data_IF_169706312726
#
_entry.id   IF_169706312726
#
_cell.length_a   1.000
_cell.length_b   1.000
_cell.length_c   1.000
_cell.angle_alpha   90.00
_cell.angle_beta   90.00
_cell.angle_gamma   90.00
#
_symmetry.space_group_name_H-M   'P 1'
#
loop_
_entity.id
_entity.type
_entity.pdbx_description
1 polymer ?
#
# COMPACT_ATOMS: atom_id res chain seq x y z
N UNK A 1 -20.29 48.59 -52.22
CA UNK A 1 -20.69 47.21 -52.83
C UNK A 1 -20.85 46.55 -51.89
N UNK A 2 -21.32 46.47 -50.91
CA UNK A 2 -21.89 44.66 -50.12
C UNK A 2 -21.21 43.33 -50.61
N UNK A 3 -21.24 42.34 -49.89
CA UNK A 3 -20.96 40.76 -50.17
C UNK A 3 -19.94 40.29 -50.30
N UNK A 4 -19.22 39.19 -49.22
CA UNK A 4 -20.17 38.45 -48.58
C UNK A 4 -19.18 37.70 -47.98
N UNK A 5 -19.78 37.00 -46.86
CA UNK A 5 -18.87 35.95 -45.64
C UNK A 5 -18.37 34.54 -45.98
N UNK A 6 -17.17 34.32 -45.86
CA UNK A 6 -16.78 32.87 -45.61
C UNK A 6 -15.78 32.90 -44.33
N UNK A 7 -16.23 32.18 -43.24
CA UNK A 7 -15.83 31.78 -42.27
C UNK A 7 -14.90 30.45 -42.59
N UNK A 8 -13.46 30.60 -42.01
CA UNK A 8 -12.48 29.91 -41.22
C UNK A 8 -12.10 29.72 -40.07
N UNK A 9 -12.36 29.01 -39.46
CA UNK A 9 -11.92 28.21 -37.68
C UNK A 9 -10.54 27.96 -38.25
N UNK A 10 -9.54 28.17 -37.75
CA UNK A 10 -8.15 27.50 -37.92
C UNK A 10 -7.63 27.66 -36.58
N UNK A 11 -8.03 26.56 -35.63
CA UNK A 11 -7.74 26.44 -34.34
C UNK A 11 -6.08 25.83 -34.24
N UNK A 12 -5.07 26.26 -33.50
CA UNK A 12 -3.96 25.85 -33.94
C UNK A 12 -3.52 25.67 -32.32
N UNK A 13 -3.84 24.39 -31.88
CA UNK A 13 -3.44 24.01 -31.26
C UNK A 13 -2.25 24.17 -29.77
N UNK A 14 -2.31 24.67 -29.06
CA UNK A 14 -2.17 24.18 -27.58
C UNK A 14 -1.94 23.10 -26.70
N UNK A 15 -1.33 21.97 -27.75
CA UNK A 15 -1.43 20.92 -26.82
C UNK A 15 0.41 20.35 -26.26
N UNK A 16 0.04 21.63 -24.92
CA UNK A 16 1.62 21.17 -24.35
C UNK A 16 0.91 20.01 -23.52
N UNK A 17 1.07 18.80 -23.53
CA UNK A 17 1.48 17.44 -23.09
C UNK A 17 2.82 17.75 -22.03
N UNK A 18 2.44 18.02 -20.88
CA UNK A 18 3.69 18.19 -19.93
C UNK A 18 2.89 16.47 -19.60
N UNK A 19 2.58 15.59 -19.54
CA UNK A 19 2.68 14.07 -19.24
C UNK A 19 3.79 13.72 -18.46
N UNK A 20 3.78 14.58 -17.43
CA UNK A 20 4.88 14.03 -16.27
C UNK A 20 4.25 13.18 -15.56
N UNK A 21 4.25 11.89 -16.44
CA UNK A 21 3.14 10.47 -15.90
C UNK A 21 4.36 10.03 -14.56
N UNK A 22 4.10 10.82 -13.34
CA UNK A 22 5.08 10.33 -12.69
C UNK A 22 4.43 9.53 -12.02
N UNK A 23 5.11 8.24 -12.28
CA UNK A 23 4.62 6.74 -11.93
C UNK A 23 4.79 6.52 -10.46
N UNK A 24 3.58 7.16 -9.59
CA UNK A 24 3.53 7.32 -8.41
C UNK A 24 3.43 5.88 -7.52
N UNK A 25 4.54 6.02 -6.41
CA UNK A 25 4.58 4.76 -5.66
C UNK A 25 3.70 4.72 -4.34
N UNK A 26 2.66 5.45 -4.90
CA UNK A 26 1.40 5.64 -3.76
C UNK A 26 0.17 4.86 -4.29
N UNK A 27 -0.03 3.95 -3.71
CA UNK A 27 -1.55 3.42 -4.09
C UNK A 27 -2.77 4.72 -4.26
N UNK A 28 -3.04 4.33 -5.93
CA UNK A 28 -4.40 5.40 -6.52
C UNK A 28 -6.02 5.01 -6.36
N UNK A 29 -6.90 5.57 -6.15
CA UNK A 29 -8.09 5.43 -5.72
C UNK A 29 -8.54 4.09 -6.69
N UNK A 30 -8.22 3.50 -7.47
CA UNK A 30 -8.52 2.15 -8.81
C UNK A 30 -7.84 0.68 -7.82
N UNK A 31 -7.23 1.18 -6.64
CA UNK A 31 -5.95 -0.04 -5.81
C UNK A 31 -7.19 0.02 -4.62
N UNK A 32 -8.26 0.65 -4.22
CA UNK A 32 -8.75 0.31 -3.08
C UNK A 32 -9.72 -0.78 -2.72
N UNK A 33 -9.07 -1.51 -2.24
CA UNK A 33 -10.04 -2.72 -2.14
C UNK A 33 -11.75 -2.73 -1.90
N UNK A 34 -12.14 -1.74 -1.08
CA UNK A 34 -13.27 -1.31 -0.61
C UNK A 34 -13.15 -1.53 1.32
N UNK A 35 -12.32 -2.23 1.82
CA UNK A 35 -11.81 -2.86 2.65
C UNK A 35 -12.47 -1.77 4.11
N UNK A 36 -11.71 -0.66 4.10
CA UNK A 36 -11.82 0.73 4.46
C UNK A 36 -13.36 1.13 4.33
N UNK A 37 -14.09 1.14 3.42
CA UNK A 37 -15.55 1.75 3.33
C UNK A 37 -14.94 3.00 2.93
N UNK A 38 -14.08 3.87 3.73
CA UNK A 38 -14.26 5.48 3.27
C UNK A 38 -12.22 5.90 3.30
N UNK A 39 -12.38 6.37 2.00
CA UNK A 39 -10.65 6.31 2.09
C UNK A 39 -10.55 8.19 1.81
N UNK A 40 -11.62 8.83 1.98
CA UNK A 40 -11.75 10.46 1.14
C UNK A 40 -10.50 11.10 2.33
N UNK A 41 -10.70 10.58 3.50
CA UNK A 41 -9.52 11.44 4.36
C UNK A 41 -8.02 10.94 4.44
N UNK A 42 -7.49 10.45 3.72
CA UNK A 42 -6.19 9.85 3.51
C UNK A 42 -5.44 10.86 2.79
N UNK A 43 -4.36 10.50 3.03
CA UNK A 43 -3.52 12.18 2.71
C UNK A 43 -1.76 10.61 2.83
N UNK A 44 -1.34 11.35 1.78
CA UNK A 44 0.21 11.18 1.19
C UNK A 44 1.18 11.45 2.21
N UNK A 45 2.15 10.62 2.91
CA UNK A 45 2.59 10.99 4.09
C UNK A 45 3.87 9.47 4.17
N UNK A 46 4.69 9.72 4.85
CA UNK A 46 5.65 8.85 5.23
C UNK A 46 6.31 8.25 6.20
N UNK A 47 6.22 6.91 5.88
CA UNK A 47 6.46 5.52 7.05
C UNK A 47 7.57 5.44 7.91
N UNK A 48 8.06 5.39 9.17
CA UNK A 48 9.08 5.28 9.60
C UNK A 48 10.50 4.82 9.01
N UNK A 49 9.85 4.40 8.21
CA UNK A 49 11.08 3.69 7.01
C UNK A 49 11.90 4.72 5.76
N UNK A 50 10.66 5.66 5.87
CA UNK A 50 10.64 6.94 4.60
C UNK A 50 9.76 6.13 3.90
N UNK A 51 8.81 5.03 3.91
CA UNK A 51 8.42 4.77 2.34
C UNK A 51 6.60 5.64 2.20
N UNK A 52 6.76 5.85 1.18
CA UNK A 52 5.12 6.54 0.77
C UNK A 52 4.04 5.56 1.40
N UNK A 53 2.91 6.16 2.16
CA UNK A 53 1.74 6.07 2.74
C UNK A 53 0.91 6.84 2.57
N UNK A 54 -0.60 6.10 2.13
CA UNK A 54 -1.50 7.10 2.94
C UNK A 54 -2.12 6.43 4.24
N UNK A 55 -2.14 7.86 4.98
CA UNK A 55 -2.39 7.69 6.02
C UNK A 55 -3.69 8.88 6.62
N UNK A 56 -4.24 8.30 7.52
CA UNK A 56 -5.20 9.65 7.90
C UNK A 56 -4.98 9.63 9.34
N UNK A 57 -5.17 10.00 10.45
CA UNK A 57 -5.11 10.01 11.85
C UNK A 57 -6.21 11.29 12.27
N UNK A 58 -6.88 10.65 13.27
CA UNK A 58 -7.87 11.49 13.65
C UNK A 58 -7.16 12.56 14.31
N UNK A 59 -7.46 13.99 14.27
CA UNK A 59 -7.11 15.28 15.02
C UNK A 59 -6.96 15.14 16.69
N UNK A 60 -8.20 14.40 16.75
CA UNK A 60 -8.66 13.70 18.54
C UNK A 60 -7.39 12.87 19.22
N UNK A 61 -6.78 12.09 18.14
CA UNK A 61 -6.35 10.83 18.51
C UNK A 61 -4.93 11.13 19.18
N UNK A 62 -4.92 10.74 21.03
CA UNK A 62 -3.94 10.80 21.54
C UNK A 62 -3.72 9.13 22.30
N UNK A 63 -2.64 8.43 21.91
CA UNK A 63 -2.66 7.07 22.39
C UNK A 63 -2.51 6.82 23.91
N UNK A 64 -2.30 8.00 24.10
CA UNK A 64 -2.05 8.01 26.12
C UNK A 64 -3.62 7.59 26.73
N UNK A 65 -4.54 7.79 26.01
CA UNK A 65 -5.49 7.32 26.46
C UNK A 65 -6.23 5.77 26.40
N UNK A 66 -5.49 5.08 25.42
CA UNK A 66 -5.71 4.07 25.66
C UNK A 66 -4.83 3.42 26.52
N UNK A 67 -5.47 2.06 27.17
CA UNK A 67 -4.08 1.00 27.90
C UNK A 67 -4.21 -0.66 27.17
N UNK A 68 -5.19 -1.01 26.00
CA UNK A 68 -4.51 -1.86 25.71
C UNK A 68 -5.06 -1.80 23.95
N UNK A 69 -4.56 -2.71 23.35
CA UNK A 69 -4.91 -2.61 22.04
C UNK A 69 -5.45 -4.46 21.96
N UNK A 70 -6.51 -4.27 21.37
CA UNK A 70 -6.81 -5.65 20.58
C UNK A 70 -6.68 -6.22 19.09
N UNK A 71 -6.12 -7.13 19.01
CA UNK A 71 -5.37 -7.64 17.63
C UNK A 71 -6.63 -8.26 16.78
N UNK A 72 -7.39 -7.88 15.89
CA UNK A 72 -8.15 -8.68 15.09
C UNK A 72 -7.19 -9.29 14.08
N UNK A 73 -7.15 -10.77 14.27
CA UNK A 73 -6.06 -11.63 12.88
C UNK A 73 -6.40 -11.24 11.44
N UNK A 74 -5.55 -10.71 10.59
CA UNK A 74 -5.31 -9.85 9.49
C UNK A 74 -6.35 -11.55 8.14
N UNK A 75 -6.84 -10.46 7.43
CA UNK A 75 -7.02 -11.61 6.36
C UNK A 75 -7.29 -11.10 4.85
N UNK A 76 -7.56 -12.05 4.35
CA UNK A 76 -7.59 -11.62 2.57
C UNK A 76 -8.68 -10.47 2.29
N UNK A 77 -8.97 -9.69 1.78
CA UNK A 77 -10.14 -8.95 1.40
C UNK A 77 -9.67 -8.36 -0.31
N UNK A 78 -10.39 -9.24 -1.13
CA UNK A 78 -11.33 -10.00 -1.08
C UNK A 78 -10.94 -11.20 -1.01
N UNK A 79 -11.47 -12.30 -0.49
CA UNK A 79 -11.09 -13.47 -0.72
C UNK A 79 -9.82 -13.87 -1.43
N UNK A 80 -8.33 -14.81 -1.01
CA UNK A 80 -7.38 -15.18 -1.71
C UNK A 80 -7.97 -15.34 -2.75
N UNK A 81 -7.81 -15.23 -4.46
CA UNK A 81 -7.63 -15.90 -5.58
C UNK A 81 -6.38 -16.69 -5.92
N UNK A 82 -5.92 -18.12 -5.45
CA UNK A 82 -4.43 -18.39 -6.20
C UNK A 82 -4.28 -18.60 -7.92
N UNK A 83 -3.17 -17.93 -8.09
CA UNK A 83 -2.62 -17.69 -9.32
C UNK A 83 -1.82 -19.14 -9.94
N UNK A 84 -1.44 -18.89 -10.94
CA UNK A 84 -0.11 -19.46 -11.58
C UNK A 84 0.97 -19.47 -10.78
N UNK A 85 1.30 -18.22 -10.38
CA UNK A 85 2.80 -17.77 -9.41
C UNK A 85 2.08 -17.40 -8.05
N UNK A 86 1.06 -17.35 -7.77
CA UNK A 86 1.07 -17.38 -6.06
C UNK A 86 0.06 -18.83 -5.51
N UNK A 87 0.48 -19.60 -5.27
CA UNK A 87 0.04 -21.14 -4.48
C UNK A 87 -0.89 -20.25 -3.36
N UNK A 88 -1.73 -21.11 -3.23
CA UNK A 88 -2.50 -21.22 -2.06
C UNK A 88 -1.89 -21.59 -0.64
N UNK A 89 -1.13 -22.62 -0.62
CA UNK A 89 0.17 -22.54 0.33
C UNK A 89 0.54 -21.72 0.50
N UNK A 90 1.59 -20.42 -0.75
CA UNK A 90 2.07 -19.55 -0.39
C UNK A 90 1.15 -18.35 0.09
N UNK A 91 0.14 -17.90 0.42
CA UNK A 91 -0.87 -17.40 0.41
C UNK A 91 -1.02 -17.58 1.84
N UNK A 92 -1.44 -19.06 2.21
CA UNK A 92 -1.82 -19.00 3.90
C UNK A 92 -0.17 -19.07 4.26
N UNK A 93 0.92 -19.03 3.94
CA UNK A 93 2.07 -18.72 4.94
C UNK A 93 2.55 -17.75 4.93
N UNK A 94 1.77 -16.99 3.78
CA UNK A 94 2.22 -15.40 3.86
C UNK A 94 1.05 -14.83 5.16
N UNK A 95 -0.33 -15.40 5.37
CA UNK A 95 -1.01 -14.66 6.15
C UNK A 95 -1.24 -15.36 7.97
N UNK A 96 -0.16 -16.05 7.88
CA UNK A 96 0.25 -16.84 9.10
C UNK A 96 1.50 -15.54 9.55
N UNK A 97 2.51 -16.11 8.46
CA UNK A 97 3.78 -15.18 9.28
C UNK A 97 3.02 -13.49 9.60
N UNK A 98 2.47 -12.51 8.53
CA UNK A 98 2.06 -11.26 8.50
C UNK A 98 1.42 -11.44 9.82
N UNK A 99 0.49 -12.25 10.61
CA UNK A 99 -0.65 -12.17 11.90
C UNK A 99 0.46 -12.59 12.69
N UNK A 100 1.48 -13.11 13.01
CA UNK A 100 2.59 -13.41 14.00
C UNK A 100 3.21 -12.05 14.09
N UNK A 101 3.62 -11.86 13.28
CA UNK A 101 4.41 -10.58 12.96
C UNK A 101 4.34 -9.33 13.54
N UNK A 102 3.20 -9.19 12.98
CA UNK A 102 2.25 -7.50 12.87
C UNK A 102 1.45 -7.42 14.41
N UNK A 103 1.01 -9.01 14.93
CA UNK A 103 0.60 -9.18 16.53
C UNK A 103 1.59 -8.66 17.22
N UNK A 104 3.18 -9.30 17.11
CA UNK A 104 3.88 -8.73 18.01
C UNK A 104 4.15 -7.19 17.91
N UNK A 105 4.50 -6.82 16.73
CA UNK A 105 4.93 -5.19 16.29
C UNK A 105 3.78 -4.57 17.09
N UNK A 106 2.73 -4.74 17.09
CA UNK A 106 1.44 -3.82 17.81
C UNK A 106 1.58 -4.37 19.20
N UNK A 107 1.82 -5.19 19.82
CA UNK A 107 2.07 -5.16 21.17
C UNK A 107 3.33 -4.24 21.59
N UNK A 108 4.19 -4.02 20.72
CA UNK A 108 5.27 -3.16 21.29
C UNK A 108 4.47 -1.64 21.50
N UNK A 109 3.60 -1.15 20.60
CA UNK A 109 2.79 -0.09 20.97
C UNK A 109 1.80 -0.09 22.36
N UNK A 110 1.23 -0.97 22.60
CA UNK A 110 -0.07 -1.03 23.81
C UNK A 110 -0.16 -2.76 24.20
N UNK A 111 -0.08 -2.71 25.59
CA UNK A 111 -0.57 -4.12 25.90
C UNK A 111 -1.51 -5.16 24.95
N UNK A 112 -1.70 -5.98 24.37
CA UNK A 112 -2.98 -7.25 24.17
C UNK A 112 -3.50 -7.71 25.33
N UNK A 113 -5.22 -7.28 24.67
CA UNK A 113 -6.19 -7.19 25.02
C UNK A 113 -6.62 -8.54 24.84
N UNK A 114 -7.44 -8.92 25.48
CA UNK A 114 -8.40 -10.59 25.18
C UNK A 114 -10.06 -9.98 24.23
N UNK A 115 -10.44 -8.54 24.66
CA UNK A 115 -11.54 -8.67 24.50
C UNK A 115 -11.66 -6.92 23.45
N UNK A 116 -12.24 -6.82 22.47
CA UNK A 116 -12.78 -5.54 21.98
C UNK A 116 -13.27 -4.48 22.93
N UNK A 117 -14.29 -5.29 23.63
CA UNK A 117 -15.32 -4.24 24.46
C UNK A 117 -15.10 -3.61 25.79
N UNK A 118 -13.83 -3.85 25.98
CA UNK A 118 -12.75 -3.13 26.79
C UNK A 118 -13.05 -1.79 26.79
N UNK A 119 -13.33 -0.67 27.69
CA UNK A 119 -13.28 0.73 27.37
C UNK A 119 -11.44 1.05 27.28
N UNK A 120 -11.13 2.44 26.73
CA UNK A 120 -9.86 3.16 26.54
C UNK A 120 -8.91 1.69 25.51
N UNK A 121 -9.53 0.69 24.84
CA UNK A 121 -9.01 -0.13 23.99
C UNK A 121 -8.68 -0.11 22.37
N UNK A 122 -7.55 -0.11 21.86
CA UNK A 122 -7.61 0.24 20.04
C UNK A 122 -7.95 -1.11 19.40
N UNK A 123 -8.74 -1.08 18.88
CA UNK A 123 -9.78 -2.21 17.72
C UNK A 123 -8.65 -1.83 16.40
N UNK A 124 -7.34 -3.12 16.62
CA UNK A 124 -6.86 -3.12 15.06
C UNK A 124 -7.81 -4.17 13.87
N UNK A 125 -7.96 -3.78 13.11
CA UNK A 125 -8.41 -4.51 11.77
C UNK A 125 -7.42 -3.93 10.57
N UNK A 126 -7.21 -5.30 9.89
CA UNK A 126 -6.55 -5.14 8.64
C UNK A 126 -6.69 -6.22 7.68
N UNK A 127 -6.52 -5.68 6.33
CA UNK A 127 -6.31 -6.80 5.53
C UNK A 127 -5.42 -6.92 4.35
N UNK A 128 -4.89 -7.74 3.99
CA UNK A 128 -3.78 -7.89 2.68
C UNK A 128 -5.05 -8.04 1.66
N UNK A 129 -5.18 -6.70 0.64
CA UNK A 129 -5.85 -6.65 -0.41
C UNK A 129 -5.27 -7.21 -1.97
N UNK A 130 -3.89 -7.47 -1.68
CA UNK A 130 -3.36 -8.03 -2.85
C UNK A 130 -2.05 -8.42 -2.78
N UNK A 131 -1.59 -9.47 -3.35
CA UNK A 131 -0.31 -9.74 -3.80
C UNK A 131 -0.23 -10.21 -4.86
N UNK A 132 0.90 -9.23 -5.72
CA UNK A 132 1.31 -9.14 -6.72
C UNK A 132 2.51 -9.26 -7.36
N UNK A 133 3.01 -9.31 -8.43
CA UNK A 133 4.46 -8.93 -9.22
C UNK A 133 4.22 -8.35 -9.79
N UNK A 134 4.69 -6.71 -9.95
CA UNK A 134 4.58 -5.62 -10.71
C UNK A 134 5.97 -5.60 -11.25
N UNK A 135 5.95 -5.14 -12.64
CA UNK A 135 7.05 -4.30 -13.39
C UNK A 135 7.99 -3.25 -12.77
N UNK A 136 9.06 -3.56 -12.57
CA UNK A 136 9.68 -2.54 -12.04
C UNK A 136 9.90 -1.01 -12.45
N UNK A 137 9.80 0.17 -11.63
CA UNK A 137 10.20 0.94 -12.02
C UNK A 137 11.48 1.42 -13.46
N UNK A 138 10.74 2.15 -14.26
CA UNK A 138 11.86 2.09 -15.41
C UNK A 138 13.45 3.07 -14.78
N UNK A 139 14.47 2.14 -14.63
CA UNK A 139 15.63 2.71 -14.69
C UNK A 139 16.01 3.60 -15.72
N UNK A 140 17.34 5.06 -15.23
CA UNK A 140 17.50 5.89 -16.14
C UNK A 140 18.37 5.18 -16.98
N UNK A 141 19.00 4.23 -17.26
CA UNK A 141 19.33 3.28 -18.37
C UNK A 141 18.83 2.94 -18.94
N UNK A 142 17.39 2.71 -18.67
CA UNK A 142 16.56 1.81 -19.73
C UNK A 142 15.54 2.77 -20.44
N UNK A 143 15.92 4.25 -19.88
CA UNK A 143 15.28 5.30 -21.09
C UNK A 143 16.63 5.76 -22.27
N UNK A 144 17.47 5.40 -22.25
CA UNK A 144 18.65 5.55 -23.81
C UNK A 144 18.04 4.21 -24.28
N UNK A 145 18.07 4.52 -25.85
CA UNK A 145 17.31 3.84 -27.43
C UNK A 145 17.49 2.26 -27.09
N UNK A 146 19.44 1.53 -26.70
CA UNK A 146 19.48 0.56 -26.31
C UNK A 146 18.70 0.00 -25.45
N UNK A 147 19.23 0.46 -24.45
CA UNK A 147 18.27 0.16 -22.85
C UNK A 147 16.98 -0.36 -23.07
N UNK A 148 15.78 0.54 -23.34
CA UNK A 148 14.84 0.37 -24.12
C UNK A 148 14.15 -0.15 -24.85
N UNK A 149 14.78 -0.75 -26.49
CA UNK A 149 14.83 -1.88 -26.88
C UNK A 149 14.87 -3.45 -26.24
N UNK A 150 15.84 -3.48 -25.04
CA UNK A 150 15.95 -4.51 -24.04
C UNK A 150 15.11 -4.50 -22.86
N UNK A 151 14.73 -3.32 -22.91
CA UNK A 151 13.33 -3.83 -21.43
C UNK A 151 12.05 -3.74 -22.19
N UNK A 152 11.87 -3.12 -23.52
CA UNK A 152 10.99 -3.45 -24.36
C UNK A 152 10.15 -5.19 -25.00
N UNK A 153 11.55 -5.36 -25.10
CA UNK A 153 11.75 -7.00 -25.91
C UNK A 153 11.57 -8.24 -24.15
N UNK A 154 12.17 -7.46 -23.22
CA UNK A 154 11.77 -8.51 -22.01
C UNK A 154 10.73 -8.24 -21.26
N UNK A 155 9.77 -7.07 -21.39
CA UNK A 155 8.27 -7.06 -21.23
C UNK A 155 7.61 -7.64 -22.18
N UNK A 156 7.69 -7.83 -23.55
CA UNK A 156 6.80 -8.18 -24.31
C UNK A 156 6.81 -9.66 -24.34
N UNK A 157 8.31 -10.10 -23.44
CA UNK A 157 8.43 -11.89 -23.53
C UNK A 157 8.27 -12.15 -22.21
N UNK A 158 8.10 -11.48 -21.37
CA UNK A 158 7.24 -11.84 -19.72
C UNK A 158 8.82 -12.31 -19.18
N UNK A 159 9.82 -11.45 -19.74
CA UNK A 159 11.13 -11.74 -19.31
C UNK A 159 11.68 -10.68 -18.47
N UNK A 160 10.90 -9.29 -17.80
CA UNK A 160 11.57 -7.95 -17.53
C UNK A 160 11.04 -8.06 -15.74
N UNK A 161 12.21 -7.75 -14.82
CA UNK A 161 12.19 -7.95 -13.49
C UNK A 161 11.11 -7.42 -12.88
N UNK A 162 10.25 -8.27 -12.11
CA UNK A 162 9.48 -7.34 -11.32
C UNK A 162 9.87 -7.40 -9.69
N UNK A 163 8.89 -6.37 -8.72
CA UNK A 163 8.78 -6.26 -7.51
C UNK A 163 7.64 -6.81 -7.26
N UNK A 164 8.23 -7.97 -5.90
CA UNK A 164 6.31 -8.18 -5.18
C UNK A 164 6.05 -7.09 -4.84
N UNK A 165 4.51 -6.85 -4.92
CA UNK A 165 3.84 -6.40 -3.66
C UNK A 165 2.56 -6.98 -3.30
N UNK A 166 3.01 -6.40 -1.98
CA UNK A 166 1.86 -6.05 -0.82
C UNK A 166 1.04 -5.03 -0.83
N UNK A 167 0.02 -5.45 -1.02
CA UNK A 167 -0.77 -4.11 -0.92
C UNK A 167 -1.83 -4.37 1.22
N UNK A 168 -1.69 -3.58 1.45
CA UNK A 168 -2.84 -3.36 3.27
C UNK A 168 -3.24 -2.95 3.15
N UNK A 169 -4.31 -2.66 3.76
CA UNK A 169 -4.77 -1.86 3.98
C UNK A 169 -5.42 -1.85 6.02
N UNK A 170 -5.49 -1.16 6.49
CA UNK A 170 -5.47 -0.92 8.08
C UNK A 170 -6.67 0.02 8.56
N UNK A 171 -7.06 -0.78 9.32
CA UNK A 171 -8.30 0.47 10.44
C UNK A 171 -8.01 -0.04 11.54
N UNK A 172 -7.66 1.50 12.74
CA UNK A 172 -7.78 1.33 14.25
C UNK A 172 -8.76 2.19 14.41
N UNK A 173 -9.59 1.36 15.86
CA UNK A 173 -10.60 1.94 15.87
C UNK A 173 -10.37 2.32 17.39
N UNK A 174 -11.41 3.20 18.09
CA UNK A 174 -11.44 3.04 19.59
C UNK A 174 -12.80 2.70 20.22
N UNK A 175 -12.47 1.91 20.88
CA UNK A 175 -13.50 1.21 21.62
C UNK A 175 -14.85 1.92 22.10
N UNK A 176 -14.40 2.59 22.37
CA UNK A 176 -15.40 3.67 23.27
C UNK A 176 -16.27 4.50 22.36
N UNK A 177 -16.48 4.67 20.90
CA UNK A 177 -16.84 5.79 20.32
C UNK A 177 -17.30 4.97 18.88
N UNK A 178 -16.44 3.75 18.73
CA UNK A 178 -16.65 2.85 17.54
C UNK A 178 -15.94 3.58 16.11
N UNK A 179 -15.66 4.41 16.56
CA UNK A 179 -14.76 5.38 15.15
C UNK A 179 -13.47 5.58 14.95
N UNK A 180 -12.90 5.38 13.40
CA UNK A 180 -11.68 5.22 13.10
C UNK A 180 -10.86 6.27 13.83
N UNK A 181 -10.12 6.01 14.31
CA UNK A 181 -8.77 7.10 14.98
C UNK A 181 -6.87 7.12 13.66
N UNK A 182 -6.90 5.93 13.02
CA UNK A 182 -6.46 5.76 12.39
C UNK A 182 -6.57 4.98 11.17
N UNK A 183 -6.13 5.47 9.99
CA UNK A 183 -7.23 4.85 8.92
C UNK A 183 -5.77 4.75 7.66
N UNK A 184 -5.01 3.58 7.34
CA UNK A 184 -3.78 3.56 6.40
C UNK A 184 -4.17 2.64 5.29
N UNK A 185 -3.34 3.07 3.82
CA UNK A 185 -3.73 1.98 3.13
C UNK A 185 -2.08 1.87 2.55
N UNK A 186 -1.46 0.91 2.27
CA UNK A 186 -0.01 1.01 2.35
C UNK A 186 0.28 -0.08 1.31
N UNK A 187 1.08 0.17 0.02
CA UNK A 187 1.56 -0.90 -0.56
C UNK A 187 3.44 -0.75 -0.28
N UNK A 188 3.40 -1.89 0.10
CA UNK A 188 4.57 -2.62 0.21
C UNK A 188 5.24 -3.35 -0.56
N UNK A 189 6.65 -2.98 -1.58
CA UNK A 189 6.87 -4.00 -2.42
C UNK A 189 8.93 -4.62 -1.37
N UNK A 190 8.39 -5.73 -1.96
CA UNK A 190 9.58 -7.17 -1.72
C UNK A 190 10.25 -6.59 -2.76
N UNK A 191 11.26 -7.83 -2.35
CA UNK A 191 12.73 -8.31 -3.02
C UNK A 191 12.00 -8.02 -4.63
N UNK A 192 13.18 -8.02 -5.95
CA UNK A 192 13.30 -8.35 -7.07
C UNK A 192 13.25 -9.62 -7.24
N UNK A 193 12.46 -9.77 -8.42
CA UNK A 193 12.04 -11.13 -8.97
C UNK A 193 12.63 -10.78 -10.52
N UNK A 194 13.76 -11.60 -10.58
CA UNK A 194 14.36 -11.25 -11.95
C UNK A 194 14.25 -11.52 -13.09
N UNK A 195 12.58 -13.01 -12.83
CA UNK A 195 12.06 -13.44 -13.90
C UNK A 195 10.41 -12.89 -13.79
N UNK A 196 10.07 -12.86 -14.60
CA UNK A 196 8.03 -12.36 -14.14
C UNK A 196 7.59 -13.59 -14.89
N UNK A 197 7.77 -14.54 -14.85
CA UNK A 197 7.34 -16.16 -15.10
C UNK A 197 7.69 -17.01 -13.72
N UNK A 198 8.54 -16.50 -12.68
CA UNK A 198 8.81 -17.31 -11.32
C UNK A 198 8.07 -17.55 -10.64
N UNK A 199 7.50 -17.99 -9.93
CA UNK A 199 6.71 -18.01 -8.77
C UNK A 199 6.95 -17.12 -7.54
N UNK A 200 5.72 -16.29 -6.89
CA UNK A 200 6.42 -15.96 -5.86
C UNK A 200 6.36 -16.73 -4.53
N UNK A 201 7.75 -16.56 -4.02
CA UNK A 201 7.82 -17.52 -3.02
C UNK A 201 7.43 -16.85 -1.59
N UNK A 202 7.27 -17.22 -0.30
CA UNK A 202 6.68 -16.01 0.92
C UNK A 202 7.73 -16.15 1.38
N UNK A 203 9.07 -16.29 1.27
CA UNK A 203 10.31 -15.67 1.58
C UNK A 203 10.77 -14.21 1.18
N UNK A 204 9.83 -14.46 -0.23
CA UNK A 204 10.71 -13.06 -0.48
C UNK A 204 9.28 -11.74 0.14
N UNK A 205 8.19 -12.38 0.21
CA UNK A 205 6.97 -11.91 1.04
C UNK A 205 7.13 -11.37 2.54
N UNK A 206 8.02 -12.26 2.82
CA UNK A 206 8.25 -12.07 4.64
C UNK A 206 9.31 -10.90 4.55
N UNK A 207 9.92 -10.63 3.80
CA UNK A 207 10.96 -9.24 3.94
C UNK A 207 10.28 -7.74 3.83
N UNK A 208 9.14 -8.03 3.20
CA UNK A 208 7.93 -6.72 3.04
C UNK A 208 7.22 -6.75 4.26
N UNK A 209 6.96 -8.22 4.90
CA UNK A 209 6.13 -7.73 6.07
C UNK A 209 7.34 -7.73 7.06
N UNK A 210 8.46 -7.41 6.60
CA UNK A 210 9.70 -7.10 8.30
C UNK A 210 9.53 -5.73 7.97
N UNK A 211 9.75 -4.96 6.86
CA UNK A 211 9.48 -3.65 6.70
C UNK A 211 8.11 -2.99 7.54
N UNK A 212 7.09 -3.65 7.28
CA UNK A 212 5.87 -3.03 7.95
C UNK A 212 5.74 -3.11 9.52
N UNK A 213 6.40 -4.07 9.81
CA UNK A 213 7.00 -4.56 11.21
C UNK A 213 7.60 -3.46 12.06
N UNK A 214 8.79 -2.74 11.35
CA UNK A 214 9.65 -1.98 11.66
C UNK A 214 8.75 -0.88 11.47
N UNK A 215 7.83 -0.38 10.86
CA UNK A 215 7.02 0.74 11.01
C UNK A 215 6.06 0.97 11.92
N UNK A 216 5.49 0.03 12.20
CA UNK A 216 4.37 -0.44 13.19
C UNK A 216 5.38 -0.03 14.51
N UNK A 217 6.66 -0.64 14.96
CA UNK A 217 7.08 -0.71 16.08
C UNK A 217 8.09 0.98 16.23
N UNK A 218 8.07 1.54 15.07
CA UNK A 218 8.68 3.06 15.04
C UNK A 218 7.84 4.06 15.04
N UNK A 219 6.17 3.79 14.64
CA UNK A 219 4.95 4.39 14.34
C UNK A 219 5.33 5.68 15.47
N UNK A 220 4.63 7.02 14.97
CA UNK A 220 4.84 8.10 16.04
C UNK A 220 3.57 8.95 15.63
N UNK A 221 2.33 8.66 16.55
CA UNK A 221 0.96 9.89 16.30
C UNK A 221 1.84 11.37 16.48
N UNK A 222 1.78 11.96 15.63
CA UNK A 222 1.96 13.20 15.93
C UNK A 222 1.28 14.18 17.49
N UNK A 223 1.06 13.09 18.13
CA UNK A 223 0.74 13.82 19.53
C UNK A 223 1.78 13.41 20.63
N UNK A 224 3.09 13.24 20.14
CA UNK A 224 4.43 12.83 20.72
C UNK A 224 5.22 14.16 20.43
N UNK A 225 5.70 14.89 21.48
CA UNK A 225 6.94 16.20 21.11
C UNK A 225 7.99 15.04 20.89
N UNK A 226 8.86 15.51 19.76
CA UNK A 226 10.28 15.59 20.07
C UNK A 226 10.90 15.62 20.72
N UNK A 227 11.92 14.98 21.04
CA UNK A 227 13.09 14.74 22.33
C UNK A 227 13.89 15.98 21.86
#
# INVERSE_FOLDING_TARGET
MTILKRYKIAALLVIGIFMAGCASKVTTSAQFSGFLGDYSKLKETESASGQKVLRWISPDFNIKEYTGVYYTPLIYFPGPTPSARVSQKTLDQILAYANKRLKDAVSKQLPLVHSPKRRNTLVVRAAITAVAAEDRDLEVYEMIPIGAVIAGTMAATGNRAQNTALYLEVQVIDSNTGKPVIVVVRKAYGKEISNSNAPITADEVKSTIDNLVYDIINFRAKSQPTP
#
